data_IF_375629528108
#
_entry.id   IF_375629528108
#
_cell.length_a   1.000
_cell.length_b   1.000
_cell.length_c   1.000
_cell.angle_alpha   90.00
_cell.angle_beta   90.00
_cell.angle_gamma   90.00
#
_symmetry.space_group_name_H-M   'P 1'
#
loop_
_entity.id
_entity.type
_entity.pdbx_description
1 polymer ?
#
# COMPACT_ATOMS: atom_id res chain seq x y z
N UNK A 1 -9.25 -4.19 5.20
CA UNK A 1 -8.57 -3.03 4.69
C UNK A 1 -7.21 -3.00 6.05
N UNK A 2 -6.11 -2.62 5.22
CA UNK A 2 -5.06 -3.02 5.55
C UNK A 2 -4.86 -2.37 7.17
N UNK A 3 -5.07 -1.16 7.16
CA UNK A 3 -4.61 -0.42 8.27
C UNK A 3 -5.77 -0.94 9.49
N UNK A 4 -7.15 -1.12 9.06
CA UNK A 4 -8.12 -1.37 9.98
C UNK A 4 -8.49 0.26 11.12
N UNK A 5 -7.77 1.10 10.40
CA UNK A 5 -8.06 2.59 10.86
C UNK A 5 -9.09 3.31 10.38
N UNK A 6 -9.72 4.08 11.11
CA UNK A 6 -10.67 4.99 10.00
C UNK A 6 -10.15 6.51 10.03
N UNK A 7 -10.23 6.71 8.73
CA UNK A 7 -9.95 8.46 8.61
C UNK A 7 -10.55 9.26 9.79
N UNK A 8 -11.35 9.34 10.23
CA UNK A 8 -11.57 10.01 11.45
C UNK A 8 -11.37 9.73 12.88
N UNK A 9 -10.63 8.61 12.98
CA UNK A 9 -10.02 8.62 14.29
C UNK A 9 -9.33 9.62 14.92
N UNK A 10 -9.85 9.48 16.45
CA UNK A 10 -9.19 11.02 16.93
C UNK A 10 -7.67 11.21 17.26
N UNK A 11 -6.60 9.99 16.50
CA UNK A 11 -5.00 10.05 16.70
C UNK A 11 -4.94 11.19 15.34
N UNK A 12 -6.06 11.29 14.21
CA UNK A 12 -5.50 12.22 13.30
C UNK A 12 -6.02 13.72 13.17
N UNK A 13 -5.49 14.70 14.31
CA UNK A 13 -5.45 15.92 14.86
C UNK A 13 -4.83 16.75 13.99
N UNK A 14 -4.70 17.85 14.36
CA UNK A 14 -3.84 18.94 14.07
C UNK A 14 -3.37 18.86 12.50
N UNK A 15 -3.92 18.80 11.46
CA UNK A 15 -3.11 18.26 10.23
C UNK A 15 -2.78 17.02 9.69
N UNK A 16 -2.42 16.34 10.64
CA UNK A 16 -2.08 14.78 10.37
C UNK A 16 -4.02 14.13 10.12
N UNK A 17 -3.69 13.42 8.99
CA UNK A 17 -4.81 12.43 8.63
C UNK A 17 -4.01 11.24 7.91
N UNK A 18 -4.81 10.08 7.90
CA UNK A 18 -4.76 8.48 7.22
C UNK A 18 -3.44 8.52 6.24
N UNK A 19 -4.26 9.81 5.18
CA UNK A 19 -2.68 9.26 4.26
C UNK A 19 -1.47 10.20 4.38
N UNK A 20 -1.48 11.17 5.12
CA UNK A 20 -0.13 11.62 5.84
C UNK A 20 0.15 10.49 6.41
N UNK A 21 -0.11 9.92 7.78
CA UNK A 21 0.39 8.82 8.25
C UNK A 21 0.60 7.82 7.68
N UNK A 22 0.12 7.20 6.68
CA UNK A 22 0.38 5.62 5.44
C UNK A 22 1.48 6.82 5.15
N UNK A 23 1.86 7.57 4.41
CA UNK A 23 3.06 7.97 3.85
C UNK A 23 4.13 8.36 4.61
N UNK A 24 4.29 8.43 5.61
CA UNK A 24 5.00 8.88 6.67
C UNK A 24 6.01 7.61 6.71
N UNK A 25 4.76 6.42 7.35
CA UNK A 25 5.69 4.94 7.58
C UNK A 25 5.43 4.33 6.48
N UNK A 26 5.47 4.36 5.53
CA UNK A 26 5.46 3.16 4.55
C UNK A 26 6.93 2.60 3.79
N UNK A 27 7.40 4.13 4.09
CA UNK A 27 8.92 3.85 3.33
C UNK A 27 9.83 3.20 4.81
N UNK A 28 10.00 2.41 5.07
CA UNK A 28 11.05 1.65 6.24
C UNK A 28 10.17 1.17 7.55
N UNK A 29 8.54 1.53 7.64
CA UNK A 29 8.36 0.58 8.88
C UNK A 29 6.47 0.28 8.13
N UNK A 30 6.40 -0.46 7.08
CA UNK A 30 5.25 -0.91 6.65
C UNK A 30 4.42 -1.66 7.62
N UNK A 31 5.22 -2.07 8.79
CA UNK A 31 4.23 -2.68 9.84
C UNK A 31 3.71 -2.10 10.58
N UNK A 32 4.17 -0.86 11.03
CA UNK A 32 3.49 0.09 11.95
C UNK A 32 2.30 0.60 11.30
N UNK A 33 1.98 0.44 9.92
CA UNK A 33 0.34 1.28 9.40
C UNK A 33 -0.24 -0.60 9.02
N UNK A 34 0.39 -1.34 9.25
CA UNK A 34 -0.45 -2.37 9.24
C UNK A 34 -1.11 -3.01 10.06
N UNK A 35 -2.74 -3.76 9.91
CA UNK A 35 -3.40 -4.31 11.08
C UNK A 35 -3.13 -5.38 11.77
N UNK A 36 -2.62 -4.82 12.95
CA UNK A 36 -1.16 -6.24 13.57
C UNK A 36 -2.31 -7.57 13.69
N UNK A 37 -3.57 -8.25 13.10
CA UNK A 37 -4.31 -9.03 13.02
C UNK A 37 -3.66 -9.83 11.30
N UNK A 38 -4.04 -8.57 10.68
CA UNK A 38 -3.32 -9.26 9.35
C UNK A 38 -1.70 -9.16 8.98
N UNK A 39 -1.38 -8.92 10.06
CA UNK A 39 0.14 -8.80 10.09
C UNK A 39 0.43 -10.24 10.78
N UNK A 40 -0.28 -10.49 11.80
CA UNK A 40 -0.18 -12.00 12.09
C UNK A 40 -0.56 -13.09 10.98
N UNK A 41 -2.21 -13.25 10.26
CA UNK A 41 -2.50 -13.90 9.26
C UNK A 41 -1.34 -13.99 8.79
N UNK A 42 -0.59 -13.33 8.34
CA UNK A 42 0.85 -13.22 6.97
C UNK A 42 1.75 -13.88 7.65
N UNK A 43 2.35 -13.92 8.71
CA UNK A 43 3.07 -14.18 9.17
C UNK A 43 2.75 -15.98 9.74
N UNK A 44 1.51 -15.95 9.89
CA UNK A 44 1.27 -17.73 9.94
C UNK A 44 1.56 -18.68 8.58
N UNK A 45 1.72 -18.04 7.77
CA UNK A 45 1.70 -18.36 5.89
C UNK A 45 3.16 -19.12 5.81
N UNK A 46 2.79 -19.83 4.42
CA UNK A 46 3.97 -19.92 4.13
C UNK A 46 5.21 -18.90 3.36
N UNK A 47 6.46 -19.29 3.76
CA UNK A 47 7.60 -18.05 3.44
C UNK A 47 7.17 -17.93 1.74
N UNK A 48 6.30 -18.35 0.88
CA UNK A 48 6.58 -17.54 -0.58
C UNK A 48 4.83 -17.26 -0.44
N UNK A 49 3.94 -17.65 0.63
CA UNK A 49 2.32 -16.76 0.57
C UNK A 49 2.55 -15.57 1.52
N UNK A 50 3.38 -15.49 2.39
CA UNK A 50 4.18 -14.03 3.56
C UNK A 50 5.11 -13.13 2.60
N UNK A 51 5.80 -13.72 1.15
CA UNK A 51 6.56 -12.82 0.55
C UNK A 51 5.53 -12.45 -0.26
N UNK A 52 4.33 -13.06 -1.32
CA UNK A 52 3.17 -12.18 -2.27
C UNK A 52 2.67 -11.21 -1.34
N UNK A 53 2.16 -11.90 0.01
CA UNK A 53 1.65 -10.89 0.78
C UNK A 53 2.23 -9.32 1.77
N UNK A 54 3.19 -9.68 1.46
CA UNK A 54 4.23 -8.40 1.86
C UNK A 54 4.44 -7.23 0.67
N UNK A 55 4.46 -7.86 -0.63
CA UNK A 55 4.41 -6.92 -1.71
C UNK A 55 2.90 -6.47 -1.92
N UNK A 56 1.68 -7.58 -1.48
CA UNK A 56 0.06 -7.15 -2.10
C UNK A 56 -0.10 -5.76 -1.04
N UNK A 57 0.62 -6.17 0.39
CA UNK A 57 -0.40 -4.93 0.98
C UNK A 57 0.41 -3.89 1.16
N UNK A 58 2.03 -3.80 0.95
CA UNK A 58 2.73 -2.47 -0.30
C UNK A 58 2.07 -2.00 -1.37
N UNK A 59 1.65 -2.44 -2.51
CA UNK A 59 1.03 -2.17 -3.21
C UNK A 59 -0.03 -1.65 -3.56
N UNK A 60 -1.17 -2.41 -2.20
CA UNK A 60 -2.42 -1.37 -1.72
C UNK A 60 -2.07 0.06 -0.68
N UNK A 61 -1.08 -0.11 -0.11
CA UNK A 61 -0.84 1.33 0.88
C UNK A 61 -0.34 2.08 -0.23
N UNK A 62 0.21 1.58 -1.25
CA UNK A 62 0.74 2.50 -2.59
C UNK A 62 -0.25 3.50 -3.05
N UNK A 63 -1.64 2.55 -3.86
CA UNK A 63 -2.39 2.75 -4.21
C UNK A 63 -3.41 3.59 -3.49
N UNK A 64 -3.48 3.25 -2.36
CA UNK A 64 -4.46 4.46 -1.48
C UNK A 64 -3.89 5.21 -1.42
N UNK A 65 -2.08 5.80 -1.25
CA UNK A 65 -1.53 7.06 -0.72
C UNK A 65 -2.16 7.62 -2.37
N UNK A 66 -2.10 7.06 -3.82
CA UNK A 66 -2.12 7.24 -4.58
C UNK A 66 -3.20 8.35 -5.15
N UNK A 67 -4.83 7.70 -4.97
CA UNK A 67 -5.87 7.76 -4.88
C UNK A 67 -6.51 8.85 -3.82
N UNK A 68 -5.40 8.99 -2.84
CA UNK A 68 -5.86 9.96 -1.33
C UNK A 68 -4.76 11.34 -1.83
N UNK A 69 -4.61 11.22 -3.09
CA UNK A 69 -3.54 12.29 -3.02
C UNK A 69 -4.21 14.06 -2.47
N UNK A 70 -3.70 15.20 -2.19
CA UNK A 70 -4.79 16.37 -1.85
C UNK A 70 -4.65 16.90 -3.35
N UNK A 71 -4.54 16.56 -4.48
CA UNK A 71 -4.60 17.29 -5.78
C UNK A 71 -5.12 16.46 -6.14
N UNK A 72 -6.40 16.91 -7.23
CA UNK A 72 -7.23 16.04 -7.67
C UNK A 72 -6.57 15.59 -8.65
N UNK A 73 -6.22 15.98 -9.87
CA UNK A 73 -5.22 15.82 -10.88
C UNK A 73 -4.39 14.98 -10.99
N UNK A 74 -3.28 14.98 -9.55
CA UNK A 74 -2.56 13.48 -8.75
C UNK A 74 -2.95 12.46 -8.94
N UNK A 75 -4.65 12.25 -8.42
CA UNK A 75 -5.44 11.06 -8.48
C UNK A 75 -5.29 10.29 -9.51
N UNK A 76 -5.12 8.74 -9.65
CA UNK A 76 -5.11 7.92 -10.34
C UNK A 76 -6.91 8.30 -11.52
N UNK A 77 -6.84 7.43 -12.70
CA UNK A 77 -8.66 7.13 -12.90
C UNK A 77 -8.77 5.77 -12.20
N UNK A 78 -10.29 5.94 -11.98
CA UNK A 78 -11.03 4.72 -11.35
C UNK A 78 -10.80 2.89 -12.50
N UNK A 79 -10.40 3.44 -13.56
CA UNK A 79 -10.04 2.83 -14.91
C UNK A 79 -8.56 2.30 -14.11
N UNK A 80 -7.39 3.38 -14.46
CA UNK A 80 -6.23 2.76 -13.67
C UNK A 80 -6.24 2.38 -12.65
N UNK A 81 -6.95 2.51 -11.20
CA UNK A 81 -6.85 2.12 -10.12
C UNK A 81 -7.30 0.34 -10.33
N UNK A 82 -8.57 0.53 -10.57
CA UNK A 82 -9.37 -0.81 -10.86
C UNK A 82 -7.98 -1.83 -11.83
N UNK A 83 -7.23 -1.53 -12.92
CA UNK A 83 -6.53 -2.28 -13.58
C UNK A 83 -5.50 -2.90 -12.30
N UNK A 84 -4.79 -2.12 -11.89
CA UNK A 84 -3.64 -2.06 -10.90
C UNK A 84 -3.75 -2.65 -10.03
N UNK A 85 -5.40 -3.18 -9.18
CA UNK A 85 -5.87 -4.25 -8.61
C UNK A 85 -6.25 -5.27 -8.97
N UNK A 86 -6.58 -5.60 -10.30
CA UNK A 86 -6.70 -6.87 -11.42
C UNK A 86 -5.52 -7.35 -11.47
N UNK A 87 -4.83 -6.78 -11.42
CA UNK A 87 -3.06 -6.99 -11.73
C UNK A 87 -2.76 -7.65 -10.14
N UNK A 88 -3.01 -7.08 -9.13
CA UNK A 88 -2.13 -7.28 -7.92
C UNK A 88 -3.24 -8.68 -7.68
N UNK A 89 -4.55 -8.93 -7.71
CA UNK A 89 -5.77 -10.18 -7.89
C UNK A 89 -4.99 -11.36 -8.77
N UNK A 90 -4.49 -11.33 -9.54
CA UNK A 90 -3.20 -12.27 -10.68
C UNK A 90 -2.32 -12.66 -10.22
N UNK A 91 -1.09 -12.08 -9.43
CA UNK A 91 -0.23 -12.01 -9.00
C UNK A 91 -0.35 -12.80 -7.74
N UNK A 92 -1.58 -12.38 -6.65
CA UNK A 92 -2.08 -13.31 -5.70
C UNK A 92 -2.41 -14.81 -6.05
N UNK A 93 -3.20 -14.71 -6.47
CA UNK A 93 -3.83 -15.70 -7.38
C UNK A 93 -2.84 -16.93 -7.94
N UNK A 94 -1.65 -16.87 -7.95
CA UNK A 94 -0.50 -17.21 -8.51
C UNK A 94 -0.73 -17.85 -10.22
N UNK A 95 -1.41 -16.72 -10.91
CA UNK A 95 -1.58 -17.18 -12.32
C UNK A 95 -0.49 -16.51 -13.29
N UNK A 96 0.80 -15.75 -12.38
CA UNK A 96 1.84 -15.55 -13.21
C UNK A 96 3.28 -15.36 -11.99
N UNK A 97 4.44 -16.01 -12.75
CA UNK A 97 5.58 -16.12 -12.07
C UNK A 97 5.90 -14.63 -11.93
N UNK A 98 5.77 -14.17 -12.53
CA UNK A 98 6.44 -12.25 -12.83
C UNK A 98 6.21 -11.52 -11.42
N UNK A 99 7.85 -11.05 -11.13
CA UNK A 99 7.52 -9.77 -10.32
C UNK A 99 6.89 -8.72 -10.11
N UNK A 100 5.67 -8.66 -9.61
CA UNK A 100 4.72 -7.51 -9.53
C UNK A 100 5.06 -6.26 -9.71
N UNK A 101 4.91 -5.77 -10.45
CA UNK A 101 5.45 -4.30 -11.29
C UNK A 101 3.67 -3.17 -11.54
N UNK A 102 3.37 -2.42 -10.33
CA UNK A 102 2.54 -1.65 -10.58
C UNK A 102 2.80 -0.86 -12.07
N UNK A 103 1.56 -0.36 -12.44
CA UNK A 103 1.51 0.24 -13.96
C UNK A 103 1.06 1.91 -13.50
N UNK A 104 1.05 1.80 -12.28
CA UNK A 104 1.04 3.63 -11.91
C UNK A 104 2.76 4.30 -11.71
N UNK A 105 3.66 3.43 -11.86
CA UNK A 105 5.22 4.21 -12.26
C UNK A 105 5.77 4.52 -11.07
N UNK A 106 5.58 4.30 -9.89
CA UNK A 106 6.62 4.01 -8.50
C UNK A 106 7.18 2.86 -8.46
N UNK A 107 8.60 2.43 -8.97
CA UNK A 107 9.08 1.70 -8.21
C UNK A 107 10.03 2.16 -6.72
N UNK A 108 9.79 1.36 -5.72
CA UNK A 108 10.64 1.82 -4.49
C UNK A 108 11.55 3.10 -4.78
N UNK A 109 11.30 4.22 -4.69
CA UNK A 109 12.86 5.06 -5.11
C UNK A 109 12.98 5.50 -3.90
N UNK A 110 14.22 4.85 -3.14
CA UNK A 110 15.02 5.84 -2.19
C UNK A 110 15.27 7.13 -2.64
N UNK A 111 14.23 8.04 -2.00
CA UNK A 111 14.43 9.41 -2.28
C UNK A 111 16.29 9.46 -1.23
N UNK A 112 17.24 9.65 -2.32
CA UNK A 112 18.47 10.48 -1.45
C UNK A 112 17.70 12.00 -1.49
N UNK A 113 18.40 11.89 -0.06
CA UNK A 113 17.89 13.62 0.65
C UNK A 113 18.40 14.52 -0.21
N UNK A 114 17.92 15.82 -0.40
CA UNK A 114 17.87 16.88 -0.82
C UNK A 114 18.02 17.75 0.66
N UNK A 115 18.82 18.68 0.62
CA UNK A 115 19.54 19.84 1.88
C UNK A 115 17.89 20.78 1.74
#
# INVERSE_FOLDING_TARGET
MVTRRKPTDDMFDAGLNLHKWVKIHYHGRADAVVDPALARMVRDETPEVRRMSDVAIGELLELGILCTQESAPARPTMMDAADDLDRLKRYIGGETTATFASSLGFSSTTFEDVD
#
